data_IF_623549069509
#
_entry.id   IF_623549069509
#
_cell.length_a   1.000
_cell.length_b   1.000
_cell.length_c   1.000
_cell.angle_alpha   90.00
_cell.angle_beta   90.00
_cell.angle_gamma   90.00
#
_symmetry.space_group_name_H-M   'P 1'
#
loop_
_entity.id
_entity.type
_entity.pdbx_description
1 polymer ?
#
# COMPACT_ATOMS: atom_id res chain seq x y z
N UNK A 1 9.95 10.16 20.33
CA UNK A 1 8.45 9.57 19.78
C UNK A 1 8.95 7.94 18.91
N UNK A 2 7.91 7.16 19.65
CA UNK A 2 8.34 5.90 18.79
C UNK A 2 7.50 5.66 17.27
N UNK A 3 8.43 5.10 16.75
CA UNK A 3 8.24 5.20 15.01
C UNK A 3 8.03 3.93 14.64
N UNK A 4 6.32 3.70 14.14
CA UNK A 4 5.67 2.87 13.48
C UNK A 4 5.17 2.00 14.53
N UNK A 5 4.05 2.87 15.70
CA UNK A 5 3.72 1.89 16.42
C UNK A 5 2.28 0.76 16.39
N UNK A 6 1.35 0.96 15.13
CA UNK A 6 0.75 0.71 14.50
C UNK A 6 -0.72 0.64 15.81
N UNK A 7 -0.81 2.06 16.24
CA UNK A 7 -1.65 2.28 17.50
C UNK A 7 -2.47 3.34 16.41
N UNK A 8 -4.01 3.28 16.89
CA UNK A 8 -4.59 4.69 16.48
C UNK A 8 -4.53 5.81 17.32
N UNK A 9 -3.19 6.40 16.71
CA UNK A 9 -2.98 7.23 17.30
C UNK A 9 -3.46 8.89 16.31
N UNK A 10 -3.56 8.42 15.43
CA UNK A 10 -3.97 9.96 14.57
C UNK A 10 -5.54 10.54 15.14
N UNK A 11 -6.02 11.56 14.31
CA UNK A 11 -7.41 11.85 14.07
C UNK A 11 -8.36 11.45 13.38
N UNK A 12 -7.51 10.77 12.34
CA UNK A 12 -7.92 9.80 11.32
C UNK A 12 -9.06 8.17 11.62
N UNK A 13 -8.30 7.70 13.26
CA UNK A 13 -8.61 6.97 13.64
C UNK A 13 -8.76 5.56 12.92
N UNK A 14 -7.48 5.72 12.23
CA UNK A 14 -6.73 4.70 11.68
C UNK A 14 -4.62 4.64 12.43
N UNK A 15 -4.21 3.12 12.20
CA UNK A 15 -2.72 2.88 12.60
C UNK A 15 -2.18 3.95 11.77
N UNK A 16 -0.94 3.94 12.48
CA UNK A 16 0.57 4.56 11.50
C UNK A 16 1.06 3.84 10.40
N UNK A 17 0.48 2.65 10.88
CA UNK A 17 0.97 1.15 10.17
C UNK A 17 0.15 -0.17 10.01
N UNK A 18 -0.29 -0.45 9.37
CA UNK A 18 -1.34 -1.72 9.29
C UNK A 18 -1.06 -2.80 8.68
N UNK A 19 -0.84 -3.70 8.52
CA UNK A 19 -0.07 -4.97 7.63
C UNK A 19 -0.94 -6.24 7.68
N UNK A 20 -0.88 -6.86 6.12
CA UNK A 20 -1.78 -7.47 5.79
C UNK A 20 -1.70 -8.74 4.92
N UNK A 21 -2.21 -9.73 5.06
CA UNK A 21 -2.11 -10.69 3.73
C UNK A 21 -2.74 -10.23 2.89
N UNK A 22 -2.43 -11.97 1.39
CA UNK A 22 -3.13 -11.32 0.23
C UNK A 22 -4.41 -11.31 -0.04
N UNK A 23 -5.32 -11.17 1.40
CA UNK A 23 -6.78 -11.38 1.02
C UNK A 23 -7.09 -10.01 2.19
N UNK A 24 -6.04 -9.12 2.28
CA UNK A 24 -6.23 -7.80 2.84
C UNK A 24 -7.12 -7.89 4.02
N UNK A 25 -6.45 -9.18 4.67
CA UNK A 25 -6.44 -9.01 6.43
C UNK A 25 -5.74 -9.33 6.93
N UNK A 26 -5.82 -8.95 8.19
CA UNK A 26 -4.64 -8.54 9.07
C UNK A 26 -3.76 -9.76 9.29
N UNK A 27 -2.55 -9.35 9.05
CA UNK A 27 -0.97 -10.98 9.02
C UNK A 27 -1.25 -11.58 10.21
N UNK A 28 -1.71 -13.35 10.32
CA UNK A 28 -0.91 -13.81 11.29
C UNK A 28 0.16 -14.31 11.19
N UNK A 29 1.22 -14.10 11.68
CA UNK A 29 2.41 -13.88 11.77
C UNK A 29 3.05 -15.47 12.18
N UNK A 30 2.43 -15.98 12.72
CA UNK A 30 2.84 -17.09 13.16
C UNK A 30 2.88 -18.46 11.70
N UNK A 31 1.66 -18.03 10.92
CA UNK A 31 1.80 -18.23 9.15
C UNK A 31 2.15 -17.51 7.66
N UNK A 32 2.91 -16.37 8.47
CA UNK A 32 3.60 -15.72 7.42
C UNK A 32 4.63 -16.31 6.52
N UNK A 33 3.92 -16.40 5.15
CA UNK A 33 4.72 -16.94 3.90
C UNK A 33 5.56 -15.51 3.63
N UNK A 34 5.29 -16.16 1.94
CA UNK A 34 6.17 -15.36 0.69
C UNK A 34 5.50 -14.22 0.39
N UNK A 35 4.27 -13.49 1.23
CA UNK A 35 3.26 -12.33 0.71
C UNK A 35 3.48 -11.30 1.66
N UNK A 36 3.58 -10.30 2.10
CA UNK A 36 3.06 -8.72 2.75
C UNK A 36 2.91 -8.06 1.79
N UNK A 37 1.81 -7.23 2.96
CA UNK A 37 1.81 -6.29 2.48
C UNK A 37 1.64 -5.01 3.37
N UNK A 38 1.71 -4.01 3.31
CA UNK A 38 1.25 -2.62 4.47
C UNK A 38 0.79 -2.05 3.87
N UNK A 39 -0.31 -0.93 5.14
CA UNK A 39 -0.77 0.67 4.73
C UNK A 39 0.37 1.68 5.36
N UNK A 40 0.90 2.35 5.38
CA UNK A 40 1.46 3.91 5.57
C UNK A 40 0.13 4.76 5.73
N UNK A 41 0.27 5.68 6.68
CA UNK A 41 -0.55 6.65 6.77
C UNK A 41 0.41 8.04 6.70
N UNK A 42 0.03 8.60 5.91
CA UNK A 42 0.92 9.87 5.32
C UNK A 42 -0.06 10.84 6.21
N UNK A 43 -0.44 10.80 7.17
CA UNK A 43 -0.97 11.95 8.16
C UNK A 43 0.06 12.94 8.70
N UNK A 44 -0.03 14.09 8.53
CA UNK A 44 1.04 15.29 9.28
C UNK A 44 1.51 14.43 10.55
N UNK A 45 0.16 14.52 11.54
CA UNK A 45 0.67 13.70 12.74
C UNK A 45 2.08 12.62 12.77
N UNK A 46 1.65 11.35 11.87
CA UNK A 46 2.27 10.19 11.96
C UNK A 46 3.95 10.67 11.33
N UNK A 47 3.60 11.85 10.34
CA UNK A 47 4.94 12.42 9.44
C UNK A 47 6.04 13.10 9.98
N UNK A 48 5.40 14.01 11.12
CA UNK A 48 5.86 14.80 11.46
C UNK A 48 6.18 16.48 10.56
N UNK A 49 4.89 16.31 9.81
CA UNK A 49 5.01 17.40 8.35
C UNK A 49 4.06 18.77 9.14
N UNK A 50 3.34 19.68 8.20
CA UNK A 50 3.24 20.85 7.92
C UNK A 50 1.73 20.27 7.36
N UNK A 51 2.10 19.53 6.31
CA UNK A 51 0.55 18.98 5.59
C UNK A 51 0.43 17.38 5.58
N UNK A 52 -1.01 17.08 5.56
CA UNK A 52 -0.80 15.56 5.38
C UNK A 52 -0.43 15.03 3.70
N UNK A 53 0.29 14.17 3.68
CA UNK A 53 1.16 13.29 2.56
C UNK A 53 -0.19 12.22 2.12
N UNK A 54 0.37 11.50 0.83
CA UNK A 54 -0.67 10.52 0.79
C UNK A 54 -0.41 8.94 1.11
N UNK A 55 -1.30 8.63 1.86
CA UNK A 55 -1.21 7.14 2.41
C UNK A 55 -0.15 6.62 1.09
N UNK A 56 0.35 5.21 1.69
CA UNK A 56 1.16 4.47 0.69
C UNK A 56 0.02 2.96 1.01
N UNK A 57 0.27 2.18 0.02
CA UNK A 57 0.27 0.89 0.12
C UNK A 57 1.09 -0.18 -0.37
N UNK A 58 2.02 -0.82 -0.13
CA UNK A 58 2.84 -1.61 -0.40
C UNK A 58 2.76 -3.04 -0.34
N UNK A 59 3.40 -3.79 -1.40
CA UNK A 59 2.95 -5.08 -1.76
C UNK A 59 4.19 -5.82 -1.84
N UNK A 60 4.55 -6.53 -1.72
CA UNK A 60 5.89 -7.70 -1.70
C UNK A 60 5.06 -8.49 -1.71
N UNK A 61 5.33 -9.19 -2.87
CA UNK A 61 5.31 -10.91 -3.56
C UNK A 61 6.85 -11.19 -3.76
N UNK A 62 7.33 -12.35 -2.48
CA UNK A 62 8.58 -13.24 -3.05
C UNK A 62 8.04 -13.89 -3.28
N UNK A 63 7.11 -14.61 -3.44
CA UNK A 63 6.72 -15.65 -4.03
C UNK A 63 7.21 -16.21 -5.72
N UNK A 64 7.01 -17.57 -5.87
CA UNK A 64 7.36 -18.18 -7.46
C UNK A 64 5.86 -18.20 -7.85
N UNK A 65 5.18 -17.16 -7.50
CA UNK A 65 3.73 -17.60 -8.11
C UNK A 65 2.95 -15.96 -8.30
N UNK A 66 2.00 -15.87 -9.02
CA UNK A 66 1.44 -14.69 -8.50
C UNK A 66 0.74 -14.68 -7.69
N UNK A 67 0.06 -13.62 -7.40
CA UNK A 67 -0.44 -13.49 -6.25
C UNK A 67 -1.96 -12.64 -6.49
N UNK A 68 -3.28 -12.61 -6.72
CA UNK A 68 -4.17 -11.35 -6.11
C UNK A 68 -4.59 -10.93 -4.90
N UNK A 69 -4.16 -9.38 -4.96
CA UNK A 69 -4.07 -9.26 -3.71
C UNK A 69 -5.39 -8.42 -3.43
N UNK A 70 -6.05 -7.95 -2.55
CA UNK A 70 -7.00 -7.37 -1.73
C UNK A 70 -6.18 -6.17 -1.27
N UNK A 71 -6.93 -4.90 -1.57
CA UNK A 71 -6.32 -4.43 -1.28
C UNK A 71 -7.07 -3.42 -0.40
N UNK A 72 -6.52 -2.64 1.20
CA UNK A 72 -7.68 -2.60 1.36
C UNK A 72 -8.19 -0.96 1.33
N UNK A 73 -9.44 -0.84 2.04
CA UNK A 73 -10.38 0.11 1.25
C UNK A 73 -9.49 1.82 1.37
N UNK A 74 -9.14 2.71 0.69
CA UNK A 74 -8.69 3.68 0.84
C UNK A 74 -9.33 4.87 1.67
N UNK A 75 -8.81 5.95 2.33
CA UNK A 75 -9.50 7.01 3.38
C UNK A 75 -10.77 7.40 2.20
N UNK A 76 -11.83 7.91 3.26
CA UNK A 76 -12.90 8.59 2.30
C UNK A 76 -12.22 9.78 1.33
N UNK A 77 -13.21 9.63 0.07
CA UNK A 77 -12.78 10.77 -0.74
C UNK A 77 -11.48 10.45 -1.80
N UNK A 78 -10.63 9.24 -1.90
CA UNK A 78 -9.68 9.18 -2.36
C UNK A 78 -9.48 7.97 -3.07
N UNK A 79 -8.71 7.30 -3.63
CA UNK A 79 -8.75 6.29 -4.58
C UNK A 79 -7.14 5.85 -4.46
N UNK A 80 -6.93 4.72 -4.95
CA UNK A 80 -5.18 3.97 -4.53
C UNK A 80 -4.86 4.35 -6.71
N UNK A 81 -3.56 4.82 -6.35
CA UNK A 81 -2.96 4.62 -8.02
C UNK A 81 -1.58 3.97 -7.39
N UNK A 82 -1.26 3.31 -8.99
CA UNK A 82 -0.07 2.25 -9.23
C UNK A 82 0.90 3.63 -9.12
N UNK A 83 1.98 3.12 -8.28
CA UNK A 83 3.76 4.36 -9.00
C UNK A 83 4.37 3.71 -9.49
N UNK A 84 4.90 2.68 -8.49
CA UNK A 84 5.75 1.33 -8.82
C UNK A 84 5.19 0.21 -8.96
N UNK A 85 5.35 -0.55 -10.04
CA UNK A 85 5.66 -2.68 -10.17
C UNK A 85 6.82 -2.68 -10.84
N UNK A 86 7.66 -3.31 -10.07
CA UNK A 86 9.03 -3.79 -10.45
C UNK A 86 8.83 -5.29 -11.52
N UNK A 87 7.68 -5.85 -11.63
CA UNK A 87 7.71 -6.71 -12.59
C UNK A 87 6.95 -6.13 -14.04
N UNK A 88 6.94 -4.77 -14.12
CA UNK A 88 6.69 -4.07 -15.86
C UNK A 88 7.82 -3.81 -16.60
N UNK A 89 8.21 -3.49 -17.43
CA UNK A 89 9.28 -2.80 -17.58
C UNK A 89 9.07 -1.15 -17.92
N UNK A 90 10.51 -0.72 -18.09
CA UNK A 90 10.66 0.62 -18.32
C UNK A 90 9.59 1.25 -19.65
N UNK A 91 8.84 2.53 -19.28
CA UNK A 91 8.83 3.46 -18.57
C UNK A 91 7.61 2.72 -17.44
N UNK A 92 6.96 1.66 -17.64
CA UNK A 92 5.68 1.52 -16.46
C UNK A 92 6.00 1.05 -15.16
N UNK A 93 7.41 0.58 -14.95
CA UNK A 93 7.77 0.18 -13.99
C UNK A 93 8.04 0.73 -13.00
N UNK A 94 8.57 2.57 -12.87
CA UNK A 94 8.28 3.28 -12.26
C UNK A 94 8.07 4.94 -12.64
N UNK A 95 6.41 4.89 -12.57
CA UNK A 95 5.60 6.22 -13.25
C UNK A 95 6.37 7.22 -12.63
N UNK A 96 6.46 8.94 -13.13
CA UNK A 96 6.69 9.90 -12.67
C UNK A 96 5.49 10.31 -12.05
N UNK A 97 6.12 11.74 -11.00
CA UNK A 97 4.65 12.28 -10.49
C UNK A 97 3.63 12.63 -11.56
N UNK A 98 2.68 12.28 -11.12
CA UNK A 98 1.44 13.00 -12.44
C UNK A 98 0.83 11.97 -13.14
N UNK A 99 1.74 10.91 -13.42
CA UNK A 99 1.45 9.55 -14.41
C UNK A 99 1.02 8.50 -13.30
N UNK A 100 0.43 8.41 -12.38
CA UNK A 100 0.17 7.23 -11.57
C UNK A 100 -1.26 6.63 -12.18
N UNK A 101 -0.98 4.92 -12.43
CA UNK A 101 -2.15 4.61 -12.92
C UNK A 101 -3.01 4.22 -12.37
N UNK A 102 -4.55 4.33 -12.23
CA UNK A 102 -5.62 3.68 -11.96
C UNK A 102 -5.51 2.55 -11.20
N UNK A 103 -5.96 2.00 -10.24
CA UNK A 103 -6.16 0.45 -10.51
C UNK A 103 -6.46 -0.30 -11.22
N UNK A 104 -6.91 -1.46 -11.97
CA UNK A 104 -7.45 -2.09 -13.22
C UNK A 104 -9.11 -2.19 -12.01
N UNK A 105 -8.89 -2.68 -10.85
CA UNK A 105 -10.32 -3.24 -10.21
C UNK A 105 -9.70 -1.95 -8.51
N UNK A 106 -11.15 -1.34 -8.07
CA UNK A 106 -10.89 -0.21 -7.46
C UNK A 106 -10.24 -1.29 -5.82
N UNK A 107 -10.31 -2.52 -5.86
CA UNK A 107 -9.98 -3.56 -4.70
C UNK A 107 -9.20 -4.01 -5.00
N UNK A 108 -8.70 -5.07 -6.33
CA UNK A 108 -7.75 -6.05 -6.52
C UNK A 108 -6.55 -4.97 -7.23
N UNK A 109 -5.40 -6.42 -7.04
CA UNK A 109 -4.50 -6.08 -7.62
C UNK A 109 -3.48 -7.53 -8.01
N UNK A 110 -2.66 -7.66 -8.89
CA UNK A 110 -2.07 -8.89 -9.24
C UNK A 110 -0.89 -8.54 -8.92
N UNK A 111 -0.11 -9.28 -8.25
CA UNK A 111 1.27 -9.20 -7.69
C UNK A 111 1.78 -10.28 -8.53
N UNK A 112 2.82 -9.99 -9.61
CA UNK A 112 3.22 -11.20 -10.57
C UNK A 112 4.71 -11.54 -8.81
N UNK A 113 5.29 -13.15 -9.46
CA UNK A 113 6.05 -13.83 -8.38
C UNK A 113 7.46 -12.64 -8.26
N UNK A 114 8.15 -13.03 -7.67
CA UNK A 114 9.34 -12.30 -7.00
C UNK A 114 9.10 -10.66 -7.77
N UNK A 115 7.90 -9.86 -7.40
CA UNK A 115 7.62 -8.73 -7.10
C UNK A 115 7.60 -7.71 -6.57
N UNK A 116 7.30 -6.40 -6.83
CA UNK A 116 7.01 -5.22 -5.63
C UNK A 116 6.47 -4.23 -5.99
N UNK A 117 5.24 -3.81 -5.65
CA UNK A 117 4.17 -3.08 -6.21
C UNK A 117 4.14 -1.84 -4.74
N UNK A 118 3.91 -0.91 -5.57
CA UNK A 118 3.68 0.78 -4.56
C UNK A 118 2.90 1.62 -4.89
N UNK A 119 1.50 1.92 -4.28
CA UNK A 119 0.33 2.45 -4.54
C UNK A 119 0.40 3.70 -3.60
N UNK A 120 -0.44 4.42 -3.51
CA UNK A 120 -0.25 6.39 -3.49
C UNK A 120 -2.25 6.16 -3.26
N UNK A 121 -2.46 7.10 -2.34
CA UNK A 121 -3.62 7.58 -2.85
C UNK A 121 -3.64 8.83 -3.39
N UNK A 122 -4.69 9.30 -4.01
CA UNK A 122 -4.73 10.47 -4.37
C UNK A 122 -6.53 11.26 -4.16
N UNK A 123 -6.82 12.40 -4.26
CA UNK A 123 -8.26 13.01 -4.25
C UNK A 123 -8.81 12.33 -5.57
N UNK A 124 -9.90 11.82 -5.74
CA UNK A 124 -10.81 12.30 -7.05
C UNK A 124 -11.24 13.59 -7.25
#
# INVERSE_FOLDING_TARGET
PDFLTGQEASSRGIPDISWFNAEGKPIDWSKAGQFIAYRLMGARESILAERDDNDFYLIFNASTRDVTVTVCPPPKGKVWFRTIDTARNHPEDILEEGEEAPLPSPNKYVALARSSVVLITRIV
#
